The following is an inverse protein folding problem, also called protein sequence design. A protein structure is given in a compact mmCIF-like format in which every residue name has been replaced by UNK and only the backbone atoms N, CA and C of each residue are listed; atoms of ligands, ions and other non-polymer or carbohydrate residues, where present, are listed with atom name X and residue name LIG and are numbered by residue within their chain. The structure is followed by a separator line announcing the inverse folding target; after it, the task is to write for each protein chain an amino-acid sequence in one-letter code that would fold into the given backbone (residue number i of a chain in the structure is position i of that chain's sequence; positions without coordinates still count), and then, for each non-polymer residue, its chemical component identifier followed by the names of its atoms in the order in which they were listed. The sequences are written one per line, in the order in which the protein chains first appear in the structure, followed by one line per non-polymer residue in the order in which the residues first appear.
data_IF_254493778860
#
_entry.id   IF_254493778860
#
_cell.length_a   1.000
_cell.length_b   1.000
_cell.length_c   1.000
_cell.angle_alpha   90.00
_cell.angle_beta   90.00
_cell.angle_gamma   90.00
#
_symmetry.space_group_name_H-M   'P 1'
#
loop_
_entity.id
_entity.type
_entity.pdbx_description
1 polymer ?
#
# COMPACT_ATOMS: atom_id res chain seq x y z
N UNK A 1 16.42 0.05 -7.44
CA UNK A 1 14.87 1.33 -7.32
C UNK A 1 15.63 2.60 -7.58
N UNK A 2 15.10 3.42 -8.45
CA UNK A 2 15.44 5.02 -8.23
C UNK A 2 14.48 5.67 -6.64
N UNK A 3 15.36 6.23 -6.25
CA UNK A 3 15.52 6.50 -4.76
C UNK A 3 14.22 7.81 -5.35
N UNK A 4 14.78 8.69 -5.82
CA UNK A 4 13.84 10.13 -6.79
C UNK A 4 11.97 9.86 -7.18
N UNK A 5 12.33 9.19 -7.64
CA UNK A 5 10.74 8.28 -8.13
C UNK A 5 9.91 7.88 -6.88
N UNK A 6 10.21 7.11 -6.29
CA UNK A 6 10.43 6.32 -4.86
C UNK A 6 9.57 6.99 -4.14
N UNK A 7 10.63 8.36 -3.67
CA UNK A 7 10.32 9.46 -2.69
C UNK A 7 9.28 10.42 -3.21
N UNK A 8 9.20 10.65 -4.61
CA UNK A 8 8.04 11.85 -5.26
C UNK A 8 6.85 10.31 -5.26
N UNK A 9 6.62 9.44 -5.30
CA UNK A 9 5.80 8.67 -4.96
C UNK A 9 5.05 8.79 -3.96
N UNK A 10 6.10 8.12 -2.57
CA UNK A 10 5.84 8.53 -1.36
C UNK A 10 5.42 9.77 -0.36
N UNK A 11 5.69 10.86 -1.33
CA UNK A 11 5.14 11.87 -0.98
C UNK A 11 3.75 12.10 -1.68
N UNK A 12 3.16 11.98 -2.69
CA UNK A 12 2.11 11.89 -3.43
C UNK A 12 1.56 11.21 -2.33
N UNK A 13 1.76 9.93 -2.26
CA UNK A 13 1.10 9.11 -1.64
C UNK A 13 0.15 9.65 -0.27
N UNK A 14 1.16 10.16 0.58
CA UNK A 14 0.91 10.98 1.81
C UNK A 14 0.07 12.01 1.82
N UNK A 15 0.34 12.68 0.27
CA UNK A 15 -0.57 14.46 0.75
C UNK A 15 -2.16 13.51 -0.18
N UNK A 16 -2.20 12.33 -0.69
CA UNK A 16 -3.26 11.37 -1.02
C UNK A 16 -4.35 11.12 0.48
N UNK A 17 -3.05 10.65 1.34
CA UNK A 17 -4.18 10.28 2.67
C UNK A 17 -4.57 11.10 3.18
N UNK A 18 -3.62 12.52 3.58
CA UNK A 18 -3.89 14.16 4.18
C UNK A 18 -5.75 14.44 3.74
N UNK A 19 -5.44 14.32 2.34
CA UNK A 19 -6.86 14.75 1.89
C UNK A 19 -7.75 13.93 1.99
N UNK A 20 -7.30 12.79 1.84
CA UNK A 20 -8.74 11.88 2.13
C UNK A 20 -9.08 12.60 3.59
N UNK A 21 -8.14 12.93 4.55
CA UNK A 21 -8.89 12.98 5.78
C UNK A 21 -9.66 14.22 5.90
N UNK A 22 -8.98 15.30 4.85
CA UNK A 22 -9.84 16.62 5.33
C UNK A 22 -11.29 16.33 4.30
N UNK A 23 -11.70 15.43 2.93
CA UNK A 23 -12.70 15.46 2.34
C UNK A 23 -13.86 14.35 3.13
N UNK A 24 -13.26 13.63 3.76
CA UNK A 24 -14.19 12.46 4.18
C UNK A 24 -13.89 10.78 2.99
N UNK A 25 -14.65 9.52 3.62
CA UNK A 25 -14.71 9.00 2.58
C UNK A 25 -15.22 8.92 1.44
N UNK A 26 -14.91 8.59 0.13
CA UNK A 26 -15.91 8.44 -0.74
C UNK A 26 -15.89 9.21 -2.17
N UNK A 27 -15.23 10.52 -1.88
CA UNK A 27 -15.21 11.91 -2.99
C UNK A 27 -14.82 11.23 -4.21
N UNK A 28 -15.67 11.47 -5.15
CA UNK A 28 -15.20 10.94 -6.66
C UNK A 28 -13.83 11.39 -7.26
N UNK A 29 -13.01 12.36 -6.88
CA UNK A 29 -11.76 13.19 -6.95
C UNK A 29 -11.26 12.04 -6.02
N UNK A 30 -11.41 11.21 -5.07
CA UNK A 30 -10.50 10.41 -4.12
C UNK A 30 -9.89 9.58 -5.36
N UNK A 31 -11.29 8.47 -6.01
CA UNK A 31 -10.68 7.64 -6.76
C UNK A 31 -9.85 8.01 -7.86
N UNK A 32 -9.92 9.00 -8.60
CA UNK A 32 -9.45 9.42 -9.84
C UNK A 32 -7.98 9.74 -9.06
N UNK A 33 -7.51 10.09 -8.35
CA UNK A 33 -6.20 10.20 -7.39
C UNK A 33 -5.64 8.82 -7.34
N UNK A 34 -6.69 7.85 -6.80
CA UNK A 34 -6.34 6.40 -6.64
C UNK A 34 -5.55 6.05 -7.37
N UNK A 35 -6.36 5.79 -8.94
CA UNK A 35 -5.74 5.41 -9.93
C UNK A 35 -4.54 6.12 -10.19
N UNK A 36 -4.18 7.26 -10.54
CA UNK A 36 -3.05 7.86 -10.78
C UNK A 36 -2.09 7.69 -9.87
N UNK A 37 -2.35 7.23 -8.65
CA UNK A 37 -1.30 6.94 -7.85
C UNK A 37 -0.79 5.57 -8.21
N UNK A 38 -2.19 4.66 -8.13
CA UNK A 38 -1.56 2.60 -8.89
C UNK A 38 -0.60 2.80 -10.05
N UNK A 39 -1.01 3.79 -10.97
CA UNK A 39 -0.46 4.01 -12.49
C UNK A 39 1.07 4.03 -12.29
N UNK A 40 1.22 5.43 -11.53
CA UNK A 40 2.61 5.59 -10.79
C UNK A 40 3.50 4.50 -10.15
N UNK A 41 2.65 3.81 -9.46
CA UNK A 41 3.49 2.59 -8.42
C UNK A 41 3.18 1.01 -9.56
N UNK A 42 2.85 1.17 -10.43
CA UNK A 42 2.78 0.40 -11.83
C UNK A 42 4.09 0.59 -12.36
N UNK A 43 4.25 1.51 -13.10
CA UNK A 43 5.46 2.11 -13.74
C UNK A 43 6.59 1.95 -12.89
N UNK A 44 6.60 2.14 -11.62
CA UNK A 44 7.55 2.39 -10.71
C UNK A 44 8.46 0.31 -10.33
N UNK A 45 7.47 0.00 -10.11
CA UNK A 45 7.31 -1.23 -10.26
C UNK A 45 7.96 -2.05 -12.11
N UNK A 46 7.26 -1.81 -12.84
CA UNK A 46 7.78 -2.05 -14.32
C UNK A 46 9.27 -1.72 -14.35
N UNK A 47 9.79 -0.99 -14.05
CA UNK A 47 10.90 0.31 -14.36
C UNK A 47 12.58 -0.60 -13.57
N UNK A 48 11.79 -0.80 -12.24
CA UNK A 48 12.64 -2.20 -11.69
C UNK A 48 13.29 -3.39 -12.15
N UNK A 49 13.78 -3.50 -13.05
CA UNK A 49 14.09 -4.65 -14.09
C UNK A 49 15.23 -5.16 -13.47
N UNK A 50 15.59 -4.53 -12.41
CA UNK A 50 17.15 -5.03 -11.23
C UNK A 50 16.37 -5.78 -10.07
N UNK A 51 16.88 -7.12 -10.32
CA UNK A 51 16.37 -7.84 -9.07
C UNK A 51 14.73 -7.45 -8.23
N UNK A 52 13.92 -8.16 -8.42
CA UNK A 52 12.77 -8.35 -7.82
C UNK A 52 12.98 -7.92 -6.61
N UNK A 53 13.95 -8.81 -5.67
CA UNK A 53 14.33 -8.78 -4.29
C UNK A 53 14.22 -7.15 -4.36
N UNK A 54 14.93 -6.50 -4.80
CA UNK A 54 14.83 -4.97 -4.13
C UNK A 54 13.76 -4.17 -4.35
N UNK A 55 12.87 -4.63 -4.98
CA UNK A 55 11.54 -3.67 -5.38
C UNK A 55 10.40 -3.37 -3.68
N UNK A 56 11.29 -4.35 -2.60
CA UNK A 56 10.36 -3.93 -1.18
C UNK A 56 11.33 -4.14 -0.51
N UNK A 57 12.04 -3.02 0.54
CA UNK A 57 12.85 -3.00 1.69
C UNK A 57 12.42 -3.69 3.05
N UNK A 58 11.10 -2.97 3.47
CA UNK A 58 10.94 -3.04 4.76
C UNK A 58 9.92 -4.89 4.89
N UNK A 59 9.59 -5.06 4.03
CA UNK A 59 8.18 -6.58 3.72
C UNK A 59 9.30 -7.39 2.58
N UNK A 60 9.24 -8.98 3.11
CA UNK A 60 10.20 -9.70 2.44
C UNK A 60 8.50 -10.22 1.25
N UNK A 61 8.15 -9.23 0.62
CA UNK A 61 7.23 -9.56 -0.42
C UNK A 61 7.03 -10.90 -1.20
N UNK A 62 7.80 -11.27 -1.37
CA UNK A 62 8.01 -12.47 -2.90
C UNK A 62 7.77 -13.66 -1.42
N UNK A 63 8.51 -13.79 -0.66
CA UNK A 63 8.56 -14.56 0.50
C UNK A 63 6.80 -14.94 1.36
N UNK A 64 6.56 -13.99 1.38
CA UNK A 64 5.28 -13.64 1.88
C UNK A 64 3.99 -14.28 0.46
N UNK A 65 4.35 -13.85 -0.29
CA UNK A 65 3.20 -14.42 -1.39
C UNK A 65 3.41 -15.67 -2.13
N UNK A 66 4.51 -16.74 -1.90
CA UNK A 66 5.10 -17.46 -1.85
C UNK A 66 4.51 -18.58 -0.83
N UNK A 67 4.79 -18.60 0.39
CA UNK A 67 4.75 -18.67 1.36
C UNK A 67 3.16 -19.23 1.93
N UNK A 68 2.19 -17.56 1.65
CA UNK A 68 0.78 -18.05 1.57
C UNK A 68 0.30 -19.12 0.92
N UNK A 69 0.25 -18.29 -0.58
CA UNK A 69 0.47 -19.83 -1.77
C UNK A 69 0.31 -21.21 -1.46
N UNK A 70 1.55 -21.44 -0.67
CA UNK A 70 1.66 -22.97 -0.67
C UNK A 70 0.81 -23.49 0.73
N UNK A 71 0.95 -22.71 1.85
CA UNK A 71 0.61 -23.45 2.62
C UNK A 71 -0.97 -22.48 3.41
N UNK A 72 -1.36 -21.96 2.92
CA UNK A 72 -2.50 -21.44 3.28
C UNK A 72 -4.10 -22.17 2.21
N UNK A 73 -4.99 -22.91 2.14
CA UNK A 73 -5.84 -23.61 1.11
C UNK A 73 -6.69 -22.11 1.42
N UNK A 74 -7.27 -22.03 -0.23
CA UNK A 74 -7.76 -20.79 -0.67
C UNK A 74 -7.48 -19.95 -0.61
N UNK A 75 -6.00 -19.72 -0.15
CA UNK A 75 -4.99 -18.70 -0.70
C UNK A 75 -5.01 -18.25 -1.78
N UNK A 76 -5.32 -17.10 -2.85
CA UNK A 76 -4.67 -16.88 -4.22
C UNK A 76 -4.32 -15.02 -4.45
N UNK A 77 -4.13 -14.55 -5.45
CA UNK A 77 -3.48 -12.84 -5.25
C UNK A 77 -4.95 -12.31 -4.97
N UNK A 78 -5.59 -12.39 -5.30
CA UNK A 78 -7.25 -11.59 -4.62
C UNK A 78 -7.22 -11.62 -3.35
N UNK A 79 -7.43 -12.90 -2.76
CA UNK A 79 -7.09 -12.86 -1.43
C UNK A 79 -5.84 -11.92 -1.04
N UNK A 80 -4.73 -12.10 -0.71
CA UNK A 80 -3.59 -11.72 -0.87
C UNK A 80 -3.76 -9.81 -1.17
N UNK A 81 -4.21 -9.46 -2.21
CA UNK A 81 -4.40 -8.34 -2.35
C UNK A 81 -5.68 -7.59 -1.25
N UNK A 82 -7.02 -8.13 -1.01
CA UNK A 82 -7.47 -7.94 -0.13
C UNK A 82 -6.69 -7.60 1.37
N UNK A 83 -6.34 -8.19 1.90
CA UNK A 83 -5.11 -8.96 3.06
C UNK A 83 -4.15 -7.60 2.97
N UNK A 84 -3.26 -6.89 2.08
CA UNK A 84 -2.44 -5.99 1.81
C UNK A 84 -3.33 -4.65 2.41
N UNK A 85 -4.71 -4.53 1.31
CA UNK A 85 -5.76 -3.17 1.74
C UNK A 85 -5.96 -3.19 2.92
N UNK A 86 -6.14 -4.17 3.62
CA UNK A 86 -6.26 -4.13 5.12
C UNK A 86 -5.65 -3.78 5.57
N UNK A 87 -3.83 -4.09 5.65
CA UNK A 87 -2.88 -3.51 6.50
C UNK A 87 -2.49 -2.18 5.96
N UNK A 88 -2.74 -1.89 4.96
CA UNK A 88 -2.91 -0.62 4.42
C UNK A 88 -3.71 0.19 5.22
N UNK A 89 -4.95 -0.32 5.47
CA UNK A 89 -6.31 0.66 6.02
C UNK A 89 -5.51 0.67 7.36
N UNK A 90 -5.20 -0.06 8.36
CA UNK A 90 -4.81 -0.33 9.21
C UNK A 90 -3.86 1.02 9.33
N UNK A 91 -1.96 0.86 8.85
CA UNK A 91 -0.98 1.44 8.62
C UNK A 91 -2.14 2.45 8.92
N UNK A 92 -2.38 2.94 7.57
CA UNK A 92 -3.17 4.62 7.40
C UNK A 92 -3.52 4.99 8.51
N UNK A 93 -4.86 4.69 9.33
CA UNK A 93 -5.49 4.71 10.19
C UNK A 93 -4.53 5.14 11.80
N UNK A 94 -3.41 4.50 11.59
CA UNK A 94 -2.50 4.36 12.64
C UNK A 94 -1.96 5.97 12.50
N UNK A 95 -1.97 5.91 11.54
CA UNK A 95 -0.89 7.15 11.14
C UNK A 95 -1.51 8.46 10.94
N UNK A 96 -2.81 8.18 10.35
CA UNK A 96 -3.60 9.15 10.44
C UNK A 96 -4.12 10.09 12.00
N UNK A 97 -4.11 9.01 12.98
CA UNK A 97 -5.30 8.70 14.08
C UNK A 97 -4.59 8.28 15.21
N UNK A 98 -3.18 9.07 15.28
CA UNK A 98 -2.68 7.94 16.41
C UNK A 98 -3.13 8.27 17.92
N UNK A 99 -4.13 9.41 18.50
CA UNK A 99 -4.71 9.76 19.29
C UNK A 99 -5.91 8.63 19.65
N UNK A 100 -6.59 7.96 18.78
CA UNK A 100 -7.62 7.04 18.84
C UNK A 100 -7.44 6.05 19.32
N UNK A 101 -7.89 5.22 20.19
CA UNK A 101 -7.51 4.25 21.17
C UNK A 101 -7.80 2.91 20.49
N UNK A 102 -8.87 2.65 19.44
CA UNK A 102 -8.85 1.80 18.70
C UNK A 102 -8.08 1.35 17.55
N UNK A 103 -6.90 1.99 17.46
CA UNK A 103 -6.13 2.16 16.47
C UNK A 103 -4.74 1.48 16.87
N UNK A 104 -4.93 2.09 18.79
CA UNK A 104 -3.34 1.75 19.23
C UNK A 104 -3.37 0.54 19.76
N UNK A 105 -4.06 -0.58 19.70
CA UNK A 105 -4.61 -1.90 19.91
C UNK A 105 -5.07 -2.25 18.55
N UNK A 106 -4.63 -3.04 17.43
CA UNK A 106 -5.56 -4.34 16.76
C UNK A 106 -5.70 -4.95 17.43
N UNK A 107 -7.17 -5.38 16.99
CA UNK A 107 -7.82 -7.06 17.67
C UNK A 107 -7.15 -7.95 16.69
#
# INVERSE_FOLDING_TARGET
MDAKLRDDLFRRYVAFLEKRLEEGVGGAQGNVREEALVSTATALLGACEAEAAQRFRTIRFYDIIENSLRMLRGANLHTLESAFATLETVCTNLLLFPWKKEFRCIK
#
